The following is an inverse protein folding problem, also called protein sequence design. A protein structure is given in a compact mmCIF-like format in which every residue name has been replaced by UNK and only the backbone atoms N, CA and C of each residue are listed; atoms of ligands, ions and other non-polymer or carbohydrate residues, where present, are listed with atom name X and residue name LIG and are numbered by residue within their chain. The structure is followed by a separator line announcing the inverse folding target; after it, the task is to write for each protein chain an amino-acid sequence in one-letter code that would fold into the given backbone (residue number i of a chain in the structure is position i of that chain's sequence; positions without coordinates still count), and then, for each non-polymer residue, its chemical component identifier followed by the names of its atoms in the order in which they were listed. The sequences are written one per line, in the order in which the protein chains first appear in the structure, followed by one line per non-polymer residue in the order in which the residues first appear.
data_IF_152947298800
#
_entry.id   IF_152947298800
#
_cell.length_a   1.000
_cell.length_b   1.000
_cell.length_c   1.000
_cell.angle_alpha   90.00
_cell.angle_beta   90.00
_cell.angle_gamma   90.00
#
_symmetry.space_group_name_H-M   'P 1'
#
loop_
_entity.id
_entity.type
_entity.pdbx_description
1 polymer ?
#
# COMPACT_ATOMS: atom_id res chain seq x y z
N UNK A 1 -3.38 -18.69 -9.52
CA UNK A 1 -3.98 -18.40 -8.46
C UNK A 1 -3.80 -16.68 -7.94
N UNK A 2 -4.56 -15.90 -7.34
CA UNK A 2 -4.04 -14.43 -7.46
C UNK A 2 -3.00 -14.48 -6.38
N UNK A 3 -2.00 -13.26 -6.60
CA UNK A 3 -0.60 -13.14 -4.86
C UNK A 3 -1.77 -13.06 -4.16
N UNK A 4 -2.85 -12.11 -3.91
CA UNK A 4 -2.83 -11.76 -2.49
C UNK A 4 -3.80 -12.81 -2.14
N UNK A 5 -4.52 -14.08 -2.84
CA UNK A 5 -5.03 -15.12 -2.58
C UNK A 5 -3.64 -16.08 -1.88
N UNK A 6 -2.80 -15.96 -2.68
CA UNK A 6 -1.54 -17.02 -1.73
C UNK A 6 -0.90 -16.45 -0.72
N UNK A 7 -0.72 -15.20 -0.36
CA UNK A 7 -0.47 -14.72 0.98
C UNK A 7 -1.36 -14.69 1.78
N UNK A 8 -2.89 -14.83 1.46
CA UNK A 8 -4.20 -15.04 2.86
C UNK A 8 -3.47 -16.65 2.93
N UNK A 9 -3.65 -17.29 1.84
CA UNK A 9 -3.29 -18.93 2.26
C UNK A 9 -2.47 -19.16 2.98
N UNK A 10 -1.40 -18.54 3.01
CA UNK A 10 0.02 -18.18 3.40
C UNK A 10 0.06 -18.00 5.10
N UNK A 11 -0.98 -16.91 5.53
CA UNK A 11 -1.35 -16.39 6.49
C UNK A 11 0.17 -15.24 6.53
N UNK A 12 1.05 -14.73 5.00
CA UNK A 12 1.74 -13.63 5.33
C UNK A 12 1.00 -12.29 5.15
N UNK A 13 1.42 -11.39 6.37
CA UNK A 13 1.07 -10.01 6.87
C UNK A 13 2.29 -9.10 6.39
N UNK A 14 1.79 -8.18 5.41
CA UNK A 14 2.85 -6.67 4.16
C UNK A 14 2.60 -5.60 5.67
N UNK A 15 3.78 -5.67 5.89
CA UNK A 15 4.15 -4.66 7.23
C UNK A 15 4.16 -3.44 6.46
N UNK A 16 4.67 -3.31 5.47
CA UNK A 16 4.80 -1.61 4.34
C UNK A 16 2.73 -1.65 4.00
N UNK A 17 2.39 -0.05 4.58
CA UNK A 17 1.44 -0.15 3.24
C UNK A 17 1.60 0.00 1.85
N UNK A 18 2.83 0.32 1.82
CA UNK A 18 3.06 0.37 -0.07
C UNK A 18 2.59 -0.80 -1.03
N UNK A 19 3.02 -1.85 0.14
CA UNK A 19 3.41 -3.67 -0.29
C UNK A 19 1.66 -3.87 -0.18
N UNK A 20 0.84 -3.66 0.52
CA UNK A 20 -0.12 -3.82 0.72
C UNK A 20 -1.27 -3.37 -0.50
N UNK A 21 -1.42 -1.91 -0.23
CA UNK A 21 -2.01 -1.52 -1.58
C UNK A 21 -1.19 -1.74 -3.06
N UNK A 22 0.19 -1.51 -3.04
CA UNK A 22 0.43 -2.55 -4.77
C UNK A 22 0.17 -3.82 -4.74
N UNK A 23 0.06 -4.63 -3.87
CA UNK A 23 -0.53 -6.14 -3.99
C UNK A 23 -2.20 -5.86 -4.38
N UNK A 24 -2.92 -5.03 -4.06
CA UNK A 24 -4.37 -5.30 -4.43
C UNK A 24 -4.54 -4.38 -5.90
N UNK A 25 -3.83 -3.16 -5.77
CA UNK A 25 -4.14 -2.32 -6.97
C UNK A 25 -3.72 -3.31 -8.27
N UNK A 26 -2.28 -3.90 -8.00
CA UNK A 26 -2.13 -5.05 -9.02
C UNK A 26 -3.00 -5.82 -9.42
N UNK A 27 -3.72 -6.85 -8.36
CA UNK A 27 -4.71 -7.45 -8.73
C UNK A 27 -6.08 -7.12 -9.81
N UNK A 28 -6.68 -6.12 -9.28
CA UNK A 28 -7.71 -5.50 -9.79
C UNK A 28 -7.69 -3.87 -11.22
N UNK A 29 -6.24 -3.87 -10.77
CA UNK A 29 -5.83 -2.69 -12.03
C UNK A 29 -6.87 -1.16 -11.78
N UNK A 30 -7.43 -1.40 -11.05
CA UNK A 30 -8.13 -0.01 -10.49
C UNK A 30 -7.83 0.53 -9.36
N UNK A 31 -8.37 1.74 -8.63
CA UNK A 31 -7.85 2.43 -7.36
C UNK A 31 -8.73 1.71 -6.53
N UNK A 32 -8.08 1.87 -5.09
CA UNK A 32 -8.74 0.82 -3.73
C UNK A 32 -9.85 1.49 -2.92
N UNK A 33 -11.26 1.39 -3.25
CA UNK A 33 -12.07 2.48 -2.09
C UNK A 33 -11.85 2.83 -1.19
N UNK A 34 -12.03 3.47 -0.61
CA UNK A 34 -11.21 4.03 1.13
C UNK A 34 -10.02 4.09 1.24
N UNK A 35 -8.73 3.99 -0.15
CA UNK A 35 -7.57 4.66 0.38
C UNK A 35 -6.84 5.60 -1.12
N UNK A 36 -6.20 6.57 -0.39
CA UNK A 36 -5.50 7.44 -1.54
C UNK A 36 -4.23 7.08 -1.71
N UNK A 37 -3.79 7.39 -2.72
CA UNK A 37 -2.33 7.09 -2.83
C UNK A 37 -1.84 8.12 -3.58
N UNK A 38 -0.55 8.75 -2.93
CA UNK A 38 0.28 10.44 -3.44
C UNK A 38 1.45 9.84 -3.55
N UNK A 39 1.94 10.02 -4.76
CA UNK A 39 3.51 10.14 -4.84
C UNK A 39 4.14 11.18 -5.22
N UNK A 40 5.29 11.55 -4.63
CA UNK A 40 5.83 12.62 -4.74
C UNK A 40 7.65 12.27 -4.99
N UNK A 41 7.90 12.71 -5.88
CA UNK A 41 9.41 12.30 -7.07
C UNK A 41 10.29 13.23 -6.39
N UNK A 42 11.03 13.49 -5.57
CA UNK A 42 12.48 14.17 -5.31
C UNK A 42 13.62 14.01 -6.00
N UNK A 43 14.34 15.01 -5.58
CA UNK A 43 15.69 14.76 -6.33
C UNK A 43 16.99 12.97 -5.99
N UNK A 44 16.33 13.03 -4.87
CA UNK A 44 17.49 11.53 -4.35
C UNK A 44 16.30 10.52 -3.75
N UNK A 45 15.14 10.57 -3.68
CA UNK A 45 14.29 10.35 -2.97
C UNK A 45 12.66 10.18 -3.87
N UNK A 46 11.93 9.32 -3.00
CA UNK A 46 10.54 9.20 -3.76
C UNK A 46 10.06 9.05 -2.08
N UNK A 47 8.58 9.79 -2.53
CA UNK A 47 8.01 9.65 -1.08
C UNK A 47 6.52 9.42 -1.23
N UNK A 48 6.05 8.39 -0.97
CA UNK A 48 4.62 7.30 -1.16
C UNK A 48 3.53 7.78 0.09
N UNK A 49 2.71 8.31 0.26
CA UNK A 49 1.70 8.75 0.91
C UNK A 49 0.84 7.83 0.99
N UNK A 50 0.28 6.70 1.48
CA UNK A 50 -1.06 6.64 1.46
C UNK A 50 -1.84 6.83 2.65
N UNK A 51 -3.11 7.10 2.37
CA UNK A 51 -4.07 7.98 3.03
C UNK A 51 -5.63 6.59 3.36
N UNK A 52 -5.78 5.79 4.57
CA UNK A 52 -6.90 5.36 4.71
C UNK A 52 -8.08 5.74 5.52
N UNK A 53 -8.70 6.15 4.39
CA UNK A 53 -9.90 7.21 5.16
C UNK A 53 -10.98 6.50 5.56
N UNK A 54 -11.28 4.95 4.87
CA UNK A 54 -12.72 4.60 5.30
C UNK A 54 -12.64 3.46 5.90
N UNK A 55 -13.63 2.54 6.96
CA UNK A 55 -13.55 1.60 7.16
C UNK A 55 -13.72 0.17 6.11
N UNK A 56 -13.75 0.87 4.46
CA UNK A 56 -13.73 0.01 3.88
C UNK A 56 -12.32 -0.51 3.15
N UNK A 57 -11.46 0.95 3.27
CA UNK A 57 -10.54 1.17 2.99
C UNK A 57 -9.11 -0.13 4.12
N UNK A 58 -9.51 0.03 5.51
CA UNK A 58 -9.36 -0.44 6.29
C UNK A 58 -9.32 -2.21 6.28
N UNK A 59 -10.46 -2.80 5.82
CA UNK A 59 -10.62 -3.82 5.39
C UNK A 59 -9.92 -4.35 4.28
N UNK A 60 -9.83 -3.65 3.29
CA UNK A 60 -9.47 -3.89 1.91
C UNK A 60 -7.47 -4.06 1.81
N UNK A 61 -6.98 -2.95 2.83
CA UNK A 61 -5.67 -3.12 2.88
C UNK A 61 -5.52 -3.78 4.23
N UNK A 62 -5.90 -3.80 5.17
CA UNK A 62 -5.72 -4.61 6.46
C UNK A 62 -4.63 -3.92 7.43
N UNK A 63 -4.68 -2.64 7.35
CA UNK A 63 -4.32 -1.19 8.09
C UNK A 63 -5.24 -0.59 9.03
N UNK A 64 -5.18 -0.17 9.85
CA UNK A 64 -6.40 1.48 10.40
C UNK A 64 -6.67 2.32 9.67
N UNK A 65 -7.07 3.71 9.70
CA UNK A 65 -7.45 4.70 9.43
C UNK A 65 -6.17 5.45 9.62
N UNK A 66 -5.46 6.39 8.57
CA UNK A 66 -4.11 6.81 8.83
C UNK A 66 -3.48 7.39 7.87
N UNK A 67 -2.52 7.86 7.90
CA UNK A 67 -1.06 8.35 6.80
C UNK A 67 -0.12 7.38 6.81
N UNK A 68 -0.01 6.73 5.79
CA UNK A 68 1.53 6.12 6.03
C UNK A 68 2.29 6.18 5.09
N UNK A 69 3.59 7.28 5.87
CA UNK A 69 4.87 7.43 4.50
C UNK A 69 5.50 6.19 4.41
N UNK A 70 5.91 6.08 3.24
CA UNK A 70 6.89 5.64 2.95
C UNK A 70 8.09 6.47 2.62
N UNK A 71 9.27 6.71 2.38
CA UNK A 71 10.22 7.26 2.09
C UNK A 71 11.39 6.07 1.20
N UNK A 72 11.30 5.93 -0.03
CA UNK A 72 12.39 5.43 -0.69
C UNK A 72 13.63 6.43 -1.21
N UNK A 73 14.61 6.16 -0.21
CA UNK A 73 15.97 6.98 -0.98
C UNK A 73 16.95 6.11 -1.01
N UNK A 74 17.26 5.56 -1.94
CA UNK A 74 18.12 4.80 -2.40
C UNK A 74 19.82 5.08 -2.34
N UNK A 75 20.04 6.21 -2.61
CA UNK A 75 21.05 7.11 -2.32
C UNK A 75 21.47 7.17 -0.51
N UNK A 76 20.64 6.58 0.11
CA UNK A 76 21.55 6.54 1.37
C UNK A 76 21.25 4.83 1.33
N UNK A 77 22.67 4.85 2.12
CA UNK A 77 23.09 3.24 1.91
C UNK A 77 24.00 2.88 3.39
#
# INVERSE_FOLDING_TARGET
MKKSELYQHLNVQLDLAVEAHQLLRGENGEEIPGVLMNEQKLEHAKVTIITVETDEGVKAIGKPKGQYITIDAPEIR
#
